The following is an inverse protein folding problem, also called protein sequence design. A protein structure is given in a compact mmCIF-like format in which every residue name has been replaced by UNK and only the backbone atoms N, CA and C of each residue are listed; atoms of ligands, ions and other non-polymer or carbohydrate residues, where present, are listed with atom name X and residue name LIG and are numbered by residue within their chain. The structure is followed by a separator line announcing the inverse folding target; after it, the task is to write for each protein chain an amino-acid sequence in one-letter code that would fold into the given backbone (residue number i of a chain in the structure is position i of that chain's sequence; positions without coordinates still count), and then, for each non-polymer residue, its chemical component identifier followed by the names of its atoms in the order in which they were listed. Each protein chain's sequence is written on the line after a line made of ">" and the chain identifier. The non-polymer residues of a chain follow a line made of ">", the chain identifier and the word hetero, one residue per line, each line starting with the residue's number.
data_IF_953793580063
#
_entry.id   IF_953793580063
#
_cell.length_a   1.000
_cell.length_b   1.000
_cell.length_c   1.000
_cell.angle_alpha   90.00
_cell.angle_beta   90.00
_cell.angle_gamma   90.00
#
_symmetry.space_group_name_H-M   'P 1'
#
loop_
_entity.id
_entity.type
_entity.pdbx_description
1 polymer ?
#
# COMPACT_ATOMS: atom_id res chain seq x y z
N UNK A 1 29.60 21.51 -59.72
CA UNK A 1 29.14 22.48 -58.67
C UNK A 1 28.35 21.41 -57.82
N UNK A 2 28.05 21.33 -56.42
CA UNK A 2 27.15 20.80 -55.52
C UNK A 2 25.69 20.51 -56.62
N UNK A 3 25.16 19.26 -55.91
CA UNK A 3 24.64 18.87 -54.23
C UNK A 3 24.85 17.45 -54.14
N UNK A 4 24.42 17.00 -53.00
CA UNK A 4 24.76 15.66 -52.42
C UNK A 4 23.10 15.09 -52.34
N UNK A 5 22.27 14.38 -52.78
CA UNK A 5 20.26 14.24 -52.91
C UNK A 5 20.96 12.83 -51.26
N UNK A 6 20.76 13.67 -50.44
CA UNK A 6 20.15 12.43 -49.37
C UNK A 6 19.37 11.60 -49.23
N UNK A 7 19.80 10.55 -49.23
CA UNK A 7 19.18 9.34 -48.79
C UNK A 7 18.45 9.14 -47.82
N UNK A 8 17.65 9.36 -47.34
CA UNK A 8 16.95 8.89 -45.58
C UNK A 8 16.87 7.21 -45.57
N UNK A 9 17.78 6.85 -44.51
CA UNK A 9 17.51 5.40 -43.83
C UNK A 9 16.01 5.33 -43.43
N UNK A 10 15.61 4.87 -44.29
CA UNK A 10 14.08 4.04 -43.74
C UNK A 10 14.46 3.03 -42.55
N UNK A 11 13.84 3.92 -41.19
CA UNK A 11 13.88 3.42 -40.19
C UNK A 11 12.78 2.73 -40.27
N UNK A 12 13.07 1.67 -40.55
CA UNK A 12 11.41 0.22 -40.17
C UNK A 12 11.42 0.14 -38.85
N UNK A 13 10.42 0.92 -38.72
CA UNK A 13 9.82 0.50 -37.06
C UNK A 13 9.20 -0.95 -37.49
N UNK A 14 10.26 -1.60 -36.46
CA UNK A 14 9.45 -2.68 -36.11
C UNK A 14 8.84 -2.48 -35.16
N UNK A 15 7.44 -2.97 -35.23
CA UNK A 15 6.17 -2.60 -34.24
C UNK A 15 6.41 -4.28 -33.49
N UNK A 16 7.03 -4.33 -32.72
CA UNK A 16 7.04 -5.91 -31.71
C UNK A 16 6.00 -5.16 -30.76
N UNK A 17 4.85 -5.35 -31.34
CA UNK A 17 3.76 -4.95 -30.40
C UNK A 17 3.66 -6.26 -29.83
N UNK A 18 4.21 -6.24 -28.29
CA UNK A 18 4.35 -7.45 -27.23
C UNK A 18 2.65 -7.00 -26.82
N UNK A 19 1.70 -8.10 -27.22
CA UNK A 19 0.78 -8.17 -26.67
C UNK A 19 0.68 -8.68 -25.36
N UNK A 20 0.97 -7.46 -24.39
CA UNK A 20 0.64 -7.99 -22.79
C UNK A 20 -0.15 -8.45 -22.60
N UNK A 21 -0.41 -9.86 -21.89
CA UNK A 21 -1.71 -10.53 -21.55
C UNK A 21 -2.34 -10.07 -20.30
N UNK A 22 -3.10 -9.18 -20.91
CA UNK A 22 -4.26 -8.88 -20.24
C UNK A 22 -5.12 -9.59 -19.37
N UNK A 23 -4.88 -9.78 -17.54
CA UNK A 23 -5.54 -10.94 -17.11
C UNK A 23 -6.82 -10.48 -16.82
N UNK A 24 -7.86 -11.18 -17.80
CA UNK A 24 -9.21 -11.33 -17.66
C UNK A 24 -9.89 -11.48 -15.70
N UNK A 25 -9.21 -10.45 -15.03
CA UNK A 25 -9.64 -10.87 -13.48
C UNK A 25 -11.35 -10.44 -13.87
N UNK A 26 -12.11 -11.61 -13.89
CA UNK A 26 -13.55 -12.06 -13.85
C UNK A 26 -13.89 -11.09 -12.71
N UNK A 27 -14.55 -9.89 -13.09
CA UNK A 27 -15.54 -9.43 -12.48
C UNK A 27 -17.06 -10.12 -12.13
N UNK A 28 -16.81 -11.34 -11.21
CA UNK A 28 -17.92 -12.11 -10.45
C UNK A 28 -19.12 -10.72 -10.34
N UNK A 29 -20.28 -10.84 -10.63
CA UNK A 29 -21.61 -9.68 -10.59
C UNK A 29 -22.00 -11.18 -9.50
N UNK A 30 -21.85 -10.75 -8.72
CA UNK A 30 -22.38 -10.95 -7.77
C UNK A 30 -23.43 -10.51 -6.86
N UNK A 31 -24.66 -11.15 -7.73
CA UNK A 31 -25.89 -10.33 -7.11
C UNK A 31 -26.30 -11.28 -6.08
N UNK A 32 -26.03 -9.89 -4.98
CA UNK A 32 -26.02 -10.40 -3.21
C UNK A 32 -27.77 -9.88 -3.08
N UNK A 33 -28.49 -10.89 -3.77
CA UNK A 33 -30.12 -10.61 -2.95
C UNK A 33 -30.33 -11.88 -1.78
N UNK A 34 -30.24 -11.45 -0.94
CA UNK A 34 -30.42 -11.90 0.43
C UNK A 34 -30.96 -10.90 1.21
N UNK A 35 -32.28 -10.66 0.91
CA UNK A 35 -33.39 -10.15 2.57
C UNK A 35 -33.54 -11.04 2.96
N UNK A 36 -33.55 -11.45 4.09
CA UNK A 36 -33.77 -12.93 4.88
C UNK A 36 -35.17 -11.77 5.46
N UNK A 37 -35.95 -12.72 5.05
CA UNK A 37 -37.40 -12.64 5.52
C UNK A 37 -38.04 -13.84 6.35
N UNK A 38 -37.88 -14.12 7.78
CA UNK A 38 -38.41 -14.97 8.90
C UNK A 38 -39.98 -14.99 8.03
N UNK A 39 -40.34 -16.45 8.39
CA UNK A 39 -41.79 -16.95 7.60
C UNK A 39 -42.74 -16.97 8.75
N UNK A 40 -43.99 -16.74 7.97
CA UNK A 40 -45.30 -17.71 8.69
C UNK A 40 -46.59 -17.00 7.62
N UNK A 41 -47.12 -18.58 7.31
CA UNK A 41 -48.30 -18.86 6.72
C UNK A 41 -49.53 -18.10 6.64
N UNK A 42 -50.02 -18.19 5.77
CA UNK A 42 -51.44 -18.35 5.82
C UNK A 42 -51.99 -18.79 4.32
N UNK A 43 -52.51 -19.92 4.44
CA UNK A 43 -53.28 -20.41 3.22
C UNK A 43 -54.29 -19.68 2.90
N UNK A 44 -54.95 -18.92 2.33
CA UNK A 44 -56.51 -18.04 1.83
C UNK A 44 -56.55 -17.66 0.57
N UNK A 45 -57.48 -18.45 -0.18
CA UNK A 45 -58.21 -18.11 -1.54
C UNK A 45 -58.08 -16.35 -1.67
N UNK A 46 -58.23 -16.10 -2.62
CA UNK A 46 -58.27 -14.79 -3.35
C UNK A 46 -58.63 -13.46 -2.55
N UNK A 47 -57.30 -12.62 -2.75
CA UNK A 47 -57.80 -11.05 -2.67
C UNK A 47 -56.99 -10.46 -3.83
N UNK A 48 -57.93 -9.82 -4.57
CA UNK A 48 -57.87 -8.59 -5.28
C UNK A 48 -56.33 -7.32 -5.18
N UNK A 49 -55.77 -7.62 -4.76
CA UNK A 49 -54.79 -6.29 -4.08
C UNK A 49 -54.82 -5.18 -4.98
N UNK A 50 -55.99 -4.02 -4.98
CA UNK A 50 -55.68 -2.64 -5.31
C UNK A 50 -54.34 -2.28 -4.45
N UNK A 51 -53.44 -2.27 -5.45
CA UNK A 51 -52.00 -1.44 -4.81
C UNK A 51 -52.93 -0.04 -4.82
N UNK A 52 -53.03 0.57 -3.76
CA UNK A 52 -52.97 1.60 -3.07
C UNK A 52 -51.93 2.27 -3.38
N UNK A 53 -51.76 3.39 -4.38
CA UNK A 53 -50.36 4.13 -4.20
C UNK A 53 -50.70 5.06 -3.89
N UNK A 54 -50.66 5.17 -2.83
CA UNK A 54 -51.36 6.62 -1.26
C UNK A 54 -49.50 7.62 -2.07
N UNK A 55 -49.97 8.61 -2.34
CA UNK A 55 -49.75 9.74 -2.65
C UNK A 55 -49.06 10.16 -1.31
N UNK A 56 -47.92 10.01 -0.96
CA UNK A 56 -47.49 10.59 -0.13
C UNK A 56 -46.46 11.83 -0.24
N UNK A 57 -47.24 12.81 -0.65
CA UNK A 57 -47.14 14.14 -0.85
C UNK A 57 -46.10 15.12 0.44
N UNK A 58 -46.09 14.42 1.20
CA UNK A 58 -44.99 14.85 2.41
C UNK A 58 -43.76 14.82 2.46
N UNK A 59 -43.35 16.02 1.89
CA UNK A 59 -41.93 16.30 2.45
C UNK A 59 -40.67 15.69 1.24
N UNK A 60 -41.09 16.49 0.10
CA UNK A 60 -39.59 16.74 -1.17
C UNK A 60 -39.55 18.15 -0.38
N UNK A 61 -38.39 17.68 0.18
CA UNK A 61 -37.80 18.75 0.79
C UNK A 61 -36.68 19.27 -0.55
N UNK A 62 -37.23 19.54 -1.32
CA UNK A 62 -36.90 20.56 -2.39
C UNK A 62 -35.38 21.20 -2.07
N UNK A 63 -34.26 20.66 -1.82
CA UNK A 63 -33.36 21.25 -1.91
C UNK A 63 -33.31 22.47 -2.26
N UNK A 64 -33.71 23.79 -1.97
CA UNK A 64 -33.81 25.38 -2.00
C UNK A 64 -31.89 25.17 -2.15
N UNK A 65 -31.75 24.76 -3.71
CA UNK A 65 -30.86 25.29 -4.14
C UNK A 65 -30.73 26.72 -4.19
N UNK A 66 -30.89 27.79 -3.32
CA UNK A 66 -30.52 29.25 -3.17
C UNK A 66 -29.01 28.70 -3.89
N UNK A 67 -29.14 29.70 -5.56
CA UNK A 67 -27.64 28.81 -6.13
C UNK A 67 -26.54 30.08 -5.35
N UNK A 68 -25.60 29.24 -4.89
CA UNK A 68 -24.73 29.74 -4.70
C UNK A 68 -24.29 30.15 -5.82
N UNK A 69 -24.02 31.91 -5.94
CA UNK A 69 -23.64 31.98 -7.33
C UNK A 69 -22.31 32.08 -7.59
N UNK A 70 -21.82 30.73 -7.86
CA UNK A 70 -20.52 30.43 -8.89
C UNK A 70 -20.63 30.52 -10.22
N UNK A 71 -19.47 31.15 -10.74
CA UNK A 71 -19.28 31.19 -11.94
C UNK A 71 -18.62 29.72 -12.30
N UNK A 72 -18.93 30.05 -13.98
CA UNK A 72 -18.34 28.35 -14.63
C UNK A 72 -17.09 28.72 -14.57
N UNK A 73 -16.55 30.24 -14.22
CA UNK A 73 -14.90 30.48 -13.58
C UNK A 73 -14.58 29.46 -12.79
N UNK A 74 -14.96 29.89 -11.77
CA UNK A 74 -15.20 29.54 -10.27
C UNK A 74 -14.53 27.92 -10.28
N UNK A 75 -15.87 27.32 -10.81
CA UNK A 75 -16.00 26.07 -11.34
C UNK A 75 -14.87 25.11 -11.75
N UNK A 76 -14.35 25.60 -12.89
CA UNK A 76 -13.07 25.66 -13.44
C UNK A 76 -12.23 25.41 -12.75
N UNK A 77 -12.06 27.04 -12.05
CA UNK A 77 -10.54 27.66 -11.25
C UNK A 77 -10.46 26.33 -10.53
N UNK A 78 -11.63 25.81 -8.95
CA UNK A 78 -11.44 24.85 -8.53
C UNK A 78 -11.24 23.43 -9.00
N UNK A 79 -11.38 22.99 -9.89
CA UNK A 79 -11.27 21.79 -10.48
C UNK A 79 -9.70 21.92 -11.16
N UNK A 80 -8.85 22.71 -11.33
CA UNK A 80 -8.10 23.19 -11.95
C UNK A 80 -6.68 23.05 -10.48
N UNK A 81 -7.46 23.36 -9.69
CA UNK A 81 -6.86 23.40 -8.39
C UNK A 81 -6.72 22.16 -7.58
N UNK A 82 -7.54 21.47 -7.79
CA UNK A 82 -7.88 20.32 -7.48
C UNK A 82 -6.61 19.00 -7.90
N UNK A 83 -6.96 19.58 -9.57
CA UNK A 83 -5.95 18.95 -10.23
C UNK A 83 -4.37 18.99 -10.13
N UNK A 84 -4.11 19.57 -9.41
CA UNK A 84 -2.69 20.49 -9.46
C UNK A 84 -2.49 19.54 -7.86
N UNK A 85 -3.08 20.07 -6.90
CA UNK A 85 -2.97 19.25 -5.76
C UNK A 85 -3.04 18.26 -5.48
N UNK A 86 -3.70 17.31 -6.49
CA UNK A 86 -4.06 15.68 -6.85
C UNK A 86 -2.13 15.68 -7.17
N UNK A 87 -1.84 16.15 -8.27
CA UNK A 87 -0.53 15.77 -8.96
C UNK A 87 0.71 16.37 -7.72
N UNK A 88 0.42 17.36 -7.22
CA UNK A 88 1.62 17.26 -6.03
C UNK A 88 1.51 16.31 -5.06
N UNK A 89 0.28 15.50 -4.66
CA UNK A 89 0.13 14.67 -3.41
C UNK A 89 0.90 12.80 -4.53
N UNK A 90 0.32 12.72 -5.63
CA UNK A 90 0.97 12.27 -6.23
C UNK A 90 2.94 12.05 -6.09
N UNK A 91 2.64 13.01 -6.60
CA UNK A 91 4.46 13.12 -6.86
C UNK A 91 4.87 12.28 -5.72
N UNK A 92 4.47 13.26 -4.20
CA UNK A 92 4.59 12.70 -2.64
C UNK A 92 4.41 11.52 -2.26
N UNK A 93 3.81 10.60 -2.80
CA UNK A 93 3.67 9.81 -2.80
C UNK A 93 4.56 8.70 -3.18
N UNK A 94 5.19 9.11 -4.46
CA UNK A 94 5.56 8.49 -5.18
C UNK A 94 7.20 8.44 -4.60
N UNK A 95 7.74 9.46 -4.27
CA UNK A 95 8.65 9.65 -3.33
C UNK A 95 8.86 8.88 -1.90
N UNK A 96 7.75 9.42 -0.96
CA UNK A 96 7.66 8.03 -0.12
C UNK A 96 8.17 6.75 0.02
N UNK A 97 7.28 6.30 -1.21
CA UNK A 97 7.47 5.13 -1.65
C UNK A 97 9.07 4.37 -1.71
N UNK A 98 10.15 5.35 -2.85
CA UNK A 98 11.25 5.36 -3.16
C UNK A 98 11.92 5.19 -1.52
N UNK A 99 11.57 6.45 -0.80
CA UNK A 99 12.39 6.71 0.55
C UNK A 99 12.46 5.49 1.56
N UNK A 100 10.73 4.57 1.33
CA UNK A 100 10.85 3.41 2.18
C UNK A 100 11.62 2.20 1.76
N UNK A 101 11.46 2.17 0.25
CA UNK A 101 12.18 1.20 -0.32
C UNK A 101 13.68 1.69 0.42
N UNK A 102 14.24 2.24 0.15
CA UNK A 102 15.53 2.42 0.44
C UNK A 102 16.02 2.49 1.92
N UNK A 103 14.89 2.64 2.99
CA UNK A 103 15.10 2.55 4.25
C UNK A 103 14.57 0.95 4.56
N UNK A 104 14.37 0.66 4.34
CA UNK A 104 13.98 -1.07 4.44
C UNK A 104 15.37 -2.02 3.89
N UNK A 105 15.85 -1.11 2.99
CA UNK A 105 17.25 -1.94 2.11
C UNK A 105 18.21 -1.59 3.08
N UNK A 106 18.23 -0.32 3.74
CA UNK A 106 19.36 -0.10 5.12
C UNK A 106 18.82 -0.98 6.41
N UNK A 107 17.25 -0.71 6.44
CA UNK A 107 17.17 -2.12 7.62
C UNK A 107 17.50 -2.84 7.49
N UNK A 108 17.47 -4.20 6.12
CA UNK A 108 17.86 -5.23 5.96
C UNK A 108 19.34 -5.28 6.26
N UNK A 109 20.47 -4.22 6.03
CA UNK A 109 21.87 -4.37 6.16
C UNK A 109 22.48 -4.11 7.21
N UNK A 110 22.00 -4.31 8.51
CA UNK A 110 22.80 -4.11 10.08
C UNK A 110 24.43 -3.45 9.46
N UNK A 111 25.29 -2.78 9.06
CA UNK A 111 26.09 -2.35 8.86
C UNK A 111 27.14 -3.77 8.65
N UNK A 112 27.32 -4.53 7.80
CA UNK A 112 28.51 -5.68 7.59
C UNK A 112 29.89 -5.49 8.70
N UNK A 113 29.69 -4.17 8.70
CA UNK A 113 31.08 -3.71 10.19
C UNK A 113 30.60 -4.44 11.50
N UNK A 114 29.32 -3.65 11.93
CA UNK A 114 28.62 -3.53 13.18
C UNK A 114 28.77 -5.14 13.88
N UNK A 115 28.04 -6.69 12.40
CA UNK A 115 27.99 -7.43 12.75
C UNK A 115 29.03 -8.47 13.00
N UNK A 116 29.91 -7.80 12.07
CA UNK A 116 31.82 -8.26 12.77
C UNK A 116 32.14 -7.94 13.93
N UNK A 117 31.92 -6.62 14.30
CA UNK A 117 32.62 -6.07 15.44
C UNK A 117 31.52 -6.92 16.72
N UNK A 118 30.64 -7.54 16.64
CA UNK A 118 29.33 -8.21 17.41
C UNK A 118 30.16 -9.25 17.91
N UNK A 119 30.46 -10.49 16.64
CA UNK A 119 31.32 -11.61 16.52
C UNK A 119 32.64 -11.45 17.25
N UNK A 120 33.42 -10.47 16.68
CA UNK A 120 34.29 -10.00 17.71
C UNK A 120 34.87 -10.24 19.03
N UNK A 121 33.95 -9.28 20.14
CA UNK A 121 32.92 -9.19 21.35
C UNK A 121 32.34 -10.61 22.02
N UNK A 122 31.83 -10.98 20.99
CA UNK A 122 31.54 -12.00 21.56
C UNK A 122 32.66 -12.72 21.63
N UNK A 123 33.65 -13.41 21.00
CA UNK A 123 35.11 -13.97 20.56
C UNK A 123 35.64 -13.48 22.10
N UNK A 124 35.95 -12.10 22.48
CA UNK A 124 36.92 -11.56 23.53
C UNK A 124 35.79 -12.36 24.79
N UNK A 125 34.81 -12.02 24.73
CA UNK A 125 33.72 -12.23 26.02
C UNK A 125 34.16 -14.02 26.31
N UNK A 126 33.94 -14.70 25.29
CA UNK A 126 34.55 -16.26 25.65
C UNK A 126 35.55 -16.50 26.36
N UNK A 127 36.49 -15.89 25.96
CA UNK A 127 38.01 -15.72 26.06
C UNK A 127 37.94 -15.25 27.92
N UNK A 128 37.72 -14.23 27.75
CA UNK A 128 37.54 -13.64 29.26
C UNK A 128 37.10 -14.60 30.30
N UNK A 129 35.75 -15.43 29.89
CA UNK A 129 35.26 -15.74 30.68
C UNK A 129 36.15 -17.49 31.28
N UNK A 130 36.79 -17.97 30.53
CA UNK A 130 37.63 -19.18 30.25
C UNK A 130 38.72 -18.68 31.63
N UNK A 131 39.21 -17.50 31.17
CA UNK A 131 40.66 -16.90 31.95
C UNK A 131 39.96 -16.59 33.53
N UNK A 132 38.62 -16.18 33.65
CA UNK A 132 38.28 -15.93 35.17
C UNK A 132 37.59 -17.07 35.52
N UNK A 133 37.43 -18.25 34.39
CA UNK A 133 37.08 -19.32 35.39
C UNK A 133 38.59 -20.48 35.72
N UNK A 134 39.63 -20.06 35.10
CA UNK A 134 40.81 -20.45 35.55
C UNK A 134 41.59 -19.89 36.70
N UNK A 135 41.48 -18.56 36.68
CA UNK A 135 41.86 -18.31 37.83
C UNK A 135 40.76 -17.47 38.93
N UNK A 136 39.97 -18.34 39.14
CA UNK A 136 39.17 -18.89 39.94
C UNK A 136 39.30 -20.17 40.84
N UNK A 137 39.60 -21.65 39.46
CA UNK A 137 40.18 -22.64 40.00
C UNK A 137 41.80 -22.56 40.93
N UNK A 138 42.67 -21.66 40.52
CA UNK A 138 43.53 -21.58 41.23
C UNK A 138 43.76 -20.59 42.28
N UNK A 139 42.71 -19.70 42.58
CA UNK A 139 42.74 -19.11 43.50
C UNK A 139 41.84 -19.87 45.06
N UNK A 140 40.97 -21.23 44.27
CA UNK A 140 40.38 -21.63 45.14
C UNK A 140 41.82 -23.30 45.40
N UNK A 141 42.66 -23.29 44.93
CA UNK A 141 43.87 -24.57 45.13
C UNK A 141 45.11 -23.17 46.04
N UNK A 142 45.25 -22.14 45.77
CA UNK A 142 46.06 -21.39 46.76
C UNK A 142 45.07 -21.48 48.09
N UNK A 143 43.97 -21.38 48.37
CA UNK A 143 43.26 -21.19 49.37
C UNK A 143 43.23 -22.34 49.96
N UNK A 144 43.11 -23.62 49.41
CA UNK A 144 43.28 -24.74 49.94
C UNK A 144 44.75 -25.58 50.46
N UNK A 145 45.74 -24.81 50.04
CA UNK A 145 47.29 -25.33 50.28
C UNK A 145 47.84 -24.06 51.48
N UNK A 146 47.32 -23.02 51.82
CA UNK A 146 47.45 -22.10 52.87
C UNK A 146 46.88 -22.57 53.98
N UNK A 147 45.97 -23.73 53.86
CA UNK A 147 45.16 -24.25 55.41
C UNK A 147 45.45 -24.90 55.75
N UNK A 148 46.68 -26.24 54.73
CA UNK A 148 47.51 -27.06 55.62
C UNK A 148 48.99 -26.31 56.25
#
# INVERSE_FOLDING_TARGET
>A
MRTRGDKRPSLKNDHKVLVAEESNKSWADTDSDSTSSSSSSSDSEQVEVHCLMADQTSDDEVFDFSNVEFTREDLVSALNDMVKEYRKLSHTFEEVKAENADLKNSSLEPSTVELGEADSLQIELNKLMAENELLRNESSELKAETKD
#
